data_IF_609053764137
#
_entry.id   IF_609053764137
#
_cell.length_a   1.000
_cell.length_b   1.000
_cell.length_c   1.000
_cell.angle_alpha   90.00
_cell.angle_beta   90.00
_cell.angle_gamma   90.00
#
_symmetry.space_group_name_H-M   'P 1'
#
loop_
_entity.id
_entity.type
_entity.pdbx_description
1 polymer ?
#
# COMPACT_ATOMS: atom_id res chain seq x y z
N UNK A 1 11.27 8.07 -6.92
CA UNK A 1 12.30 7.74 -7.64
C UNK A 1 12.41 6.07 -6.99
N UNK A 2 11.99 5.10 -8.05
CA UNK A 2 12.11 3.74 -7.58
C UNK A 2 13.12 3.27 -6.66
N UNK A 3 14.23 3.76 -7.21
CA UNK A 3 15.32 3.58 -6.80
C UNK A 3 15.46 4.50 -4.85
N UNK A 4 14.91 4.81 -4.90
CA UNK A 4 14.77 6.00 -3.27
C UNK A 4 14.17 4.79 -2.23
N UNK A 5 12.81 4.42 -3.14
CA UNK A 5 12.02 3.78 -2.53
C UNK A 5 12.22 2.37 -1.77
N UNK A 6 13.19 1.53 -2.51
CA UNK A 6 13.86 0.36 -2.35
C UNK A 6 14.66 0.50 -1.11
N UNK A 7 15.84 1.72 -1.35
CA UNK A 7 16.57 2.24 -0.07
C UNK A 7 15.85 2.32 1.23
N UNK A 8 14.80 2.90 1.14
CA UNK A 8 14.18 3.45 2.84
C UNK A 8 13.44 2.15 3.00
N UNK A 9 12.61 1.55 2.12
CA UNK A 9 12.41 -0.14 2.26
C UNK A 9 13.23 -1.33 2.75
N UNK A 10 14.42 -1.62 2.47
CA UNK A 10 15.67 -2.44 2.92
C UNK A 10 16.41 -2.01 4.11
N UNK A 11 16.16 -0.19 4.48
CA UNK A 11 16.82 0.08 5.74
C UNK A 11 15.99 -0.11 7.05
N UNK A 12 14.69 -0.29 7.33
CA UNK A 12 14.21 -0.82 8.65
C UNK A 12 14.10 -2.22 8.69
N UNK A 13 14.25 -3.01 7.77
CA UNK A 13 14.81 -4.33 7.95
C UNK A 13 15.71 -4.90 9.21
N UNK A 14 17.08 -4.37 8.72
CA UNK A 14 18.14 -4.96 9.17
C UNK A 14 18.02 -4.02 10.57
N UNK A 15 17.69 -2.54 10.30
CA UNK A 15 17.84 -1.85 11.17
C UNK A 15 16.75 -1.93 12.58
N UNK A 16 15.83 -2.20 12.15
CA UNK A 16 14.19 -2.12 13.17
C UNK A 16 13.50 -3.12 13.33
N UNK A 17 13.68 -4.23 12.44
CA UNK A 17 12.75 -5.42 12.04
C UNK A 17 11.67 -5.92 11.48
N UNK A 18 11.39 -4.93 10.80
CA UNK A 18 10.12 -4.20 10.24
C UNK A 18 9.98 -4.25 8.88
N UNK A 19 9.41 -4.99 8.19
CA UNK A 19 9.00 -4.79 6.66
C UNK A 19 7.78 -3.91 6.63
N UNK A 20 8.03 -2.97 5.85
CA UNK A 20 6.58 -1.74 5.50
C UNK A 20 6.96 -1.82 4.13
N UNK A 21 5.41 -1.50 3.61
CA UNK A 21 4.73 -1.25 2.89
C UNK A 21 5.34 0.32 1.97
N UNK A 22 5.31 0.25 0.33
CA UNK A 22 6.17 1.52 -0.14
C UNK A 22 5.82 2.57 0.16
N UNK A 23 4.40 3.06 0.43
CA UNK A 23 3.84 4.05 0.60
C UNK A 23 4.29 4.45 2.16
N UNK A 24 4.07 3.80 3.23
CA UNK A 24 4.80 3.84 4.60
C UNK A 24 6.20 4.18 4.11
N UNK A 25 6.93 3.56 3.44
CA UNK A 25 8.58 3.65 3.57
C UNK A 25 8.55 5.43 2.47
N UNK A 26 8.00 5.86 2.23
CA UNK A 26 7.88 7.30 1.48
C UNK A 26 7.35 8.40 2.61
N UNK A 27 6.57 7.72 3.20
CA UNK A 27 6.07 8.61 4.72
C UNK A 27 7.05 8.61 5.84
N UNK A 28 7.98 7.67 6.06
CA UNK A 28 9.00 7.33 6.78
C UNK A 28 10.50 8.40 6.39
N UNK A 29 10.72 8.50 5.32
CA UNK A 29 11.30 9.63 4.33
C UNK A 29 11.23 10.46 4.89
N UNK A 30 10.11 10.99 4.59
CA UNK A 30 9.67 12.88 5.13
C UNK A 30 9.82 12.63 6.17
N UNK A 31 8.96 11.59 7.12
CA UNK A 31 8.99 12.28 8.34
C UNK A 31 10.61 12.20 9.08
N UNK A 32 11.33 11.25 8.65
CA UNK A 32 12.81 11.47 9.14
C UNK A 32 13.34 12.84 8.42
N UNK A 33 13.05 13.78 7.63
CA UNK A 33 13.77 15.11 7.61
C UNK A 33 13.01 16.21 8.09
N UNK A 34 12.03 15.68 8.80
CA UNK A 34 11.41 17.00 9.37
C UNK A 34 11.34 16.44 10.85
N UNK A 35 12.34 15.48 11.26
CA UNK A 35 12.46 15.31 12.85
C UNK A 35 12.77 16.34 13.57
N UNK A 36 11.85 17.31 15.05
CA UNK A 36 12.32 18.17 15.90
C UNK A 36 12.50 17.59 17.05
N UNK A 37 13.63 17.77 18.08
CA UNK A 37 14.00 17.15 19.21
C UNK A 37 12.22 17.48 19.99
N UNK A 38 12.07 16.60 20.40
CA UNK A 38 10.89 16.55 21.65
C UNK A 38 9.52 16.33 20.88
N UNK A 39 9.62 16.37 19.55
CA UNK A 39 8.41 16.26 19.11
C UNK A 39 8.16 14.88 18.12
N UNK A 40 7.19 13.70 18.74
CA UNK A 40 6.98 12.81 17.90
C UNK A 40 6.44 12.49 16.30
N UNK A 41 7.06 12.31 15.38
CA UNK A 41 6.64 11.96 14.24
C UNK A 41 6.18 10.66 13.95
N UNK A 42 4.54 10.85 13.45
CA UNK A 42 3.92 9.26 12.94
C UNK A 42 4.14 8.76 12.18
N UNK A 43 4.26 8.18 11.53
CA UNK A 43 4.25 7.52 10.42
C UNK A 43 3.21 6.27 10.37
N UNK A 44 1.88 6.80 9.46
CA UNK A 44 0.82 5.97 9.22
C UNK A 44 0.76 4.64 8.49
N UNK A 45 1.30 3.11 8.65
CA UNK A 45 0.76 2.37 7.50
C UNK A 45 -0.05 2.22 7.00
N UNK A 46 -0.84 2.47 6.27
CA UNK A 46 -2.29 2.47 5.90
C UNK A 46 -2.23 1.09 4.54
N UNK A 47 -1.16 0.27 4.29
CA UNK A 47 -1.29 -0.63 3.86
C UNK A 47 -0.56 -1.78 3.99
N UNK A 48 -0.41 -3.15 4.02
CA UNK A 48 0.44 -4.10 4.18
C UNK A 48 1.39 -4.50 3.17
N UNK A 49 2.23 -5.02 3.08
CA UNK A 49 3.51 -5.23 2.72
C UNK A 49 3.32 -6.03 1.48
N UNK A 50 2.56 -7.38 1.72
CA UNK A 50 2.28 -8.06 0.91
C UNK A 50 1.26 -7.41 -0.03
N UNK A 51 -0.06 -6.96 -0.04
CA UNK A 51 -0.13 -5.95 -1.02
C UNK A 51 0.59 -5.59 -2.46
N UNK A 52 1.87 -5.29 -2.11
CA UNK A 52 2.96 -5.02 -3.09
C UNK A 52 4.16 -6.00 -3.23
N UNK A 53 3.98 -7.22 -3.33
CA UNK A 53 4.86 -8.40 -2.97
C UNK A 53 5.64 -7.71 -3.92
N UNK A 54 5.58 -7.94 -5.45
CA UNK A 54 6.62 -7.54 -6.69
C UNK A 54 7.26 -6.68 -6.05
N UNK A 55 6.45 -5.38 -5.95
CA UNK A 55 7.78 -4.20 -5.62
C UNK A 55 8.71 -4.66 -4.49
N UNK A 56 8.18 -5.14 -3.31
CA UNK A 56 8.79 -5.48 -2.12
C UNK A 56 9.75 -6.73 -2.57
N UNK A 57 9.55 -7.80 -2.99
CA UNK A 57 10.34 -8.80 -3.55
C UNK A 57 11.69 -7.89 -4.70
N UNK A 58 11.43 -6.88 -5.42
CA UNK A 58 12.05 -6.18 -6.13
C UNK A 58 13.23 -5.09 -4.91
N UNK A 59 12.68 -5.01 -4.31
CA UNK A 59 13.43 -3.55 -3.18
C UNK A 59 14.36 -4.74 -2.55
N UNK A 60 13.83 -5.91 -1.77
CA UNK A 60 14.67 -6.65 -0.61
C UNK A 60 15.11 -8.27 -0.99
N UNK A 61 14.82 -8.42 -1.68
CA UNK A 61 15.17 -9.83 -2.41
C UNK A 61 14.04 -11.10 -1.96
N UNK A 62 12.94 -10.87 -1.27
CA UNK A 62 12.23 -12.30 -0.69
C UNK A 62 10.79 -11.68 -0.73
N UNK A 63 9.92 -12.74 -0.40
CA UNK A 63 8.46 -12.54 -0.64
C UNK A 63 7.90 -11.47 0.66
N UNK A 64 7.01 -10.62 1.00
CA UNK A 64 7.16 -10.45 2.31
C UNK A 64 5.62 -11.23 2.34
N UNK A 65 5.66 -11.89 4.44
CA UNK A 65 4.94 -12.92 4.41
C UNK A 65 3.08 -12.07 4.01
N UNK A 66 2.04 -13.50 3.63
CA UNK A 66 0.92 -13.09 3.95
C UNK A 66 0.07 -13.30 4.54
N UNK A 67 -0.50 -12.05 5.00
CA UNK A 67 -1.71 -12.91 6.65
C UNK A 67 -2.19 -13.81 6.27
N UNK A 68 -2.38 -15.09 7.49
CA UNK A 68 -3.08 -16.06 6.83
C UNK A 68 -4.60 -15.89 6.31
N UNK A 69 -5.53 -14.54 6.84
CA UNK A 69 -6.88 -14.45 6.05
C UNK A 69 -6.92 -14.50 4.58
N UNK A 70 -5.97 -13.51 4.52
CA UNK A 70 -5.82 -14.06 2.90
C UNK A 70 -4.91 -14.40 1.78
N UNK A 71 -4.72 -16.08 2.42
CA UNK A 71 -4.63 -16.54 1.60
C UNK A 71 -4.80 -17.42 0.36
N UNK A 72 -5.81 -17.60 0.54
CA UNK A 72 -6.80 -17.93 -0.62
C UNK A 72 -7.42 -16.70 -1.45
N UNK A 73 -7.12 -15.49 -0.94
CA UNK A 73 -7.53 -14.36 -1.89
C UNK A 73 -7.61 -14.48 -3.85
N UNK A 74 -6.79 -14.65 -3.92
CA UNK A 74 -6.57 -14.71 -5.38
C UNK A 74 -7.31 -15.88 -5.92
N UNK A 75 -7.80 -16.93 -5.05
CA UNK A 75 -8.70 -17.73 -5.46
C UNK A 75 -10.43 -17.61 -5.20
N UNK A 76 -10.76 -16.22 -4.81
CA UNK A 76 -12.16 -15.96 -4.80
C UNK A 76 -12.21 -15.53 -6.25
N UNK A 77 -13.96 -15.74 -6.06
CA UNK A 77 -14.71 -14.90 -6.99
C UNK A 77 -14.19 -13.66 -6.97
N UNK A 78 -14.12 -12.58 -8.18
CA UNK A 78 -13.70 -11.44 -8.11
C UNK A 78 -15.17 -10.81 -8.71
N UNK A 79 -15.69 -9.29 -8.29
CA UNK A 79 -16.77 -8.98 -8.52
C UNK A 79 -16.62 -7.44 -9.29
N UNK A 80 -16.18 -7.59 -10.41
CA UNK A 80 -16.01 -6.12 -10.92
C UNK A 80 -16.53 -5.83 -12.27
N UNK A 81 -16.48 -3.81 -12.64
CA UNK A 81 -17.27 -4.21 -13.38
C UNK A 81 -16.17 -3.20 -14.14
N UNK A 82 -15.85 -3.34 -15.77
CA UNK A 82 -15.13 -2.43 -16.77
C UNK A 82 -15.86 -1.52 -17.12
N UNK A 83 -15.39 -0.04 -16.88
CA UNK A 83 -15.84 0.90 -17.54
C UNK A 83 -14.86 1.55 -18.44
N UNK A 84 -15.40 2.50 -19.48
CA UNK A 84 -14.27 3.36 -19.91
C UNK A 84 -13.86 4.61 -18.68
N UNK A 85 -12.71 5.01 -19.11
CA UNK A 85 -12.41 5.85 -18.46
C UNK A 85 -12.49 7.27 -18.83
N UNK A 86 -13.84 7.44 -18.15
CA UNK A 86 -14.86 8.70 -18.50
C UNK A 86 -15.52 9.06 -17.39
N UNK A 87 -15.47 10.21 -16.78
CA UNK A 87 -15.97 10.81 -15.56
C UNK A 87 -17.26 10.62 -15.50
N UNK A 88 -18.07 11.01 -16.52
CA UNK A 88 -19.61 11.55 -16.54
C UNK A 88 -20.12 9.85 -16.50
N UNK A 89 -19.22 9.22 -17.10
CA UNK A 89 -19.93 7.73 -17.03
C UNK A 89 -19.93 6.66 -15.43
N UNK A 90 -18.76 7.15 -15.46
CA UNK A 90 -18.17 6.82 -13.32
C UNK A 90 -19.42 7.42 -12.48
N UNK A 91 -19.55 8.68 -12.91
CA UNK A 91 -20.48 9.59 -12.13
C UNK A 91 -22.17 8.59 -11.93
N UNK A 92 -22.45 8.79 -12.93
CA UNK A 92 -23.79 7.76 -13.64
C UNK A 92 -23.74 6.36 -13.33
N UNK A 93 -22.99 5.86 -13.73
CA UNK A 93 -22.72 4.43 -12.57
C UNK A 93 -22.69 4.17 -11.33
N UNK A 94 -22.12 5.47 -10.18
CA UNK A 94 -22.19 5.45 -8.99
C UNK A 94 -23.41 5.95 -8.47
N UNK A 95 -24.16 7.05 -9.11
CA UNK A 95 -25.82 7.28 -9.42
C UNK A 95 -26.79 6.19 -9.13
N UNK A 96 -26.52 5.56 -10.28
CA UNK A 96 -27.62 4.46 -10.02
C UNK A 96 -27.48 2.96 -9.38
N UNK A 97 -26.49 3.23 -8.46
CA UNK A 97 -25.77 1.66 -7.63
C UNK A 97 -26.23 2.23 -6.14
N UNK A 98 -25.87 3.83 -5.29
CA UNK A 98 -25.88 4.09 -4.58
C UNK A 98 -27.51 4.49 -4.07
N UNK A 99 -27.87 4.81 -5.07
CA UNK A 99 -29.46 4.75 -4.98
C UNK A 99 -30.48 3.39 -4.76
N UNK A 100 -29.94 2.42 -4.63
CA UNK A 100 -30.41 0.83 -4.54
C UNK A 100 -30.43 0.36 -2.77
N UNK A 101 -30.22 1.05 -2.29
CA UNK A 101 -30.01 0.88 -1.03
C UNK A 101 -30.84 1.29 -0.18
N UNK A 102 -32.41 1.15 -0.27
CA UNK A 102 -33.51 1.15 0.21
C UNK A 102 -34.19 0.06 0.44
#
# INVERSE_FOLDING_TARGET
DRLQRGRVMSQPIPRFGVLIDPHTADGIKVGREHLDAGVPVVCVETALPAKFAATIREAVGFEPPRPPVYADIEGKPQHCTVLPADAARVKTFIAARAGASG
#
